data_IF_869310060497
#
_entry.id   IF_869310060497
#
_cell.length_a   1.000
_cell.length_b   1.000
_cell.length_c   1.000
_cell.angle_alpha   90.00
_cell.angle_beta   90.00
_cell.angle_gamma   90.00
#
_symmetry.space_group_name_H-M   'P 1'
#
loop_
_entity.id
_entity.type
_entity.pdbx_description
1 polymer ?
#
# COMPACT_ATOMS: atom_id res chain seq x y z
N UNK A 1 -15.69 6.62 8.86
CA UNK A 1 -14.74 6.91 7.48
C UNK A 1 -13.61 6.80 9.03
N UNK A 2 -12.64 5.60 8.44
CA UNK A 2 -11.63 5.00 9.56
C UNK A 2 -10.21 4.81 8.54
N UNK A 3 -9.33 5.65 9.06
CA UNK A 3 -7.68 5.94 8.72
C UNK A 3 -6.62 5.59 10.20
N UNK A 4 -5.77 4.59 9.38
CA UNK A 4 -4.76 4.32 10.52
C UNK A 4 -3.51 4.46 9.66
N UNK A 5 -2.87 5.16 10.52
CA UNK A 5 -1.22 6.02 10.03
C UNK A 5 -0.17 4.76 10.63
N UNK A 6 0.83 4.44 10.41
CA UNK A 6 1.67 3.68 10.92
C UNK A 6 3.37 3.75 10.11
N UNK A 7 4.06 4.03 11.48
CA UNK A 7 5.84 4.39 11.14
C UNK A 7 5.88 2.94 12.01
N UNK A 8 7.11 2.61 11.27
CA UNK A 8 8.29 2.07 11.74
C UNK A 8 10.37 1.96 11.60
N UNK A 9 10.68 2.24 12.65
CA UNK A 9 12.12 2.16 12.55
C UNK A 9 12.92 1.09 12.78
N UNK A 10 13.84 0.48 12.01
CA UNK A 10 14.79 -0.67 12.71
C UNK A 10 16.42 0.43 13.00
N UNK A 11 17.55 -0.55 14.43
CA UNK A 11 18.21 -0.71 14.02
C UNK A 11 19.17 -1.12 13.30
N UNK A 12 18.82 -1.84 11.96
CA UNK A 12 19.03 -1.74 10.68
C UNK A 12 19.19 -0.89 9.93
N UNK A 13 18.56 0.44 10.13
CA UNK A 13 17.89 1.74 8.83
C UNK A 13 17.27 1.29 8.31
N UNK A 14 16.39 0.45 8.46
CA UNK A 14 14.57 0.00 8.17
C UNK A 14 14.13 1.37 8.72
N UNK A 15 13.35 2.44 7.32
CA UNK A 15 11.97 2.85 7.67
C UNK A 15 11.09 2.77 6.99
N UNK A 16 9.57 2.36 7.66
CA UNK A 16 8.91 1.93 6.76
C UNK A 16 7.33 2.55 7.39
N UNK A 17 6.49 3.44 6.04
CA UNK A 17 5.33 3.84 6.74
C UNK A 17 4.38 3.54 6.12
N UNK A 18 3.14 3.14 6.11
CA UNK A 18 1.60 2.79 6.35
C UNK A 18 0.69 4.14 6.31
N UNK A 19 -0.33 3.74 5.50
CA UNK A 19 -1.57 4.28 5.25
C UNK A 19 -2.35 3.36 5.16
N UNK A 20 -3.41 3.42 5.80
CA UNK A 20 -4.44 2.18 5.33
C UNK A 20 -6.26 3.65 5.98
N UNK A 21 -6.26 3.92 5.12
CA UNK A 21 -7.98 3.95 5.15
C UNK A 21 -9.54 3.08 4.39
N UNK A 22 -10.23 3.95 5.05
CA UNK A 22 -11.64 2.41 4.85
C UNK A 22 -13.35 3.73 5.04
N UNK A 23 -13.83 3.72 4.44
CA UNK A 23 -15.13 4.25 4.53
C UNK A 23 -16.15 4.40 3.16
N UNK A 24 -16.97 5.04 2.99
CA UNK A 24 -17.98 5.48 1.87
C UNK A 24 -17.33 6.97 1.42
N UNK A 25 -17.55 6.92 -0.18
CA UNK A 25 -17.46 7.81 -0.89
C UNK A 25 -19.07 8.82 -0.34
N UNK A 26 -18.34 10.25 0.01
CA UNK A 26 -19.46 11.13 0.46
C UNK A 26 -20.25 11.21 -0.82
N UNK A 27 -21.98 11.76 -0.68
CA UNK A 27 -22.54 11.57 -1.61
C UNK A 27 -23.13 10.55 -2.47
N UNK A 28 -22.42 9.50 -2.29
CA UNK A 28 -22.63 8.24 -2.96
C UNK A 28 -22.37 7.10 -1.78
N UNK A 29 -24.13 7.12 -0.98
CA UNK A 29 -23.35 5.91 0.19
C UNK A 29 -23.36 4.13 -0.66
N UNK A 30 -23.66 4.17 -1.43
CA UNK A 30 -23.77 2.61 -2.07
C UNK A 30 -22.29 2.83 -2.74
N UNK A 31 -21.13 3.43 -2.35
CA UNK A 31 -19.67 2.87 -2.82
C UNK A 31 -19.31 3.16 -1.74
N UNK A 32 -18.80 1.58 -1.48
CA UNK A 32 -17.10 1.75 -0.16
C UNK A 32 -16.09 1.90 -0.67
N UNK A 33 -15.04 2.22 -0.06
CA UNK A 33 -13.85 2.39 -0.40
C UNK A 33 -12.47 1.62 0.83
N UNK A 34 -11.66 1.08 0.06
CA UNK A 34 -10.42 0.96 1.33
C UNK A 34 -8.75 1.14 0.10
N UNK A 35 -7.91 1.63 1.10
CA UNK A 35 -6.54 2.19 0.53
C UNK A 35 -5.60 1.78 1.23
N UNK A 36 -4.83 0.83 0.98
CA UNK A 36 -3.49 0.21 1.53
C UNK A 36 -2.62 1.13 0.38
N UNK A 37 -1.69 2.02 1.41
CA UNK A 37 -0.47 1.77 0.79
C UNK A 37 0.75 1.88 2.01
N UNK A 38 2.21 1.35 1.53
CA UNK A 38 3.05 1.41 2.16
C UNK A 38 4.15 1.73 1.18
N UNK A 39 4.90 2.56 1.80
CA UNK A 39 6.22 2.68 1.45
C UNK A 39 7.36 2.53 2.52
N UNK A 40 8.61 1.84 1.79
CA UNK A 40 9.44 1.19 2.91
C UNK A 40 11.14 1.48 2.13
N UNK A 41 11.96 1.84 3.09
CA UNK A 41 13.42 1.97 2.45
C UNK A 41 13.90 1.40 3.60
N UNK A 42 15.54 1.25 3.52
CA UNK A 42 16.44 0.53 4.67
C UNK A 42 18.14 0.35 3.50
N UNK A 43 18.73 0.31 4.50
CA UNK A 43 20.16 0.35 3.95
C UNK A 43 20.39 -1.07 4.33
N UNK A 44 20.88 -2.35 3.30
CA UNK A 44 21.12 -3.72 3.48
C UNK A 44 22.76 -3.64 4.31
N UNK A 45 22.53 -4.67 5.07
CA UNK A 45 24.16 -4.66 5.89
C UNK A 45 25.39 -5.12 4.70
N UNK A 46 24.74 -5.47 3.34
CA UNK A 46 26.44 -5.69 2.68
C UNK A 46 26.41 -3.99 2.24
N UNK A 47 27.44 -3.50 1.63
CA UNK A 47 27.89 -2.47 0.72
C UNK A 47 26.68 -2.34 -0.22
N UNK A 48 26.28 -1.19 -0.03
CA UNK A 48 25.71 -0.25 -1.68
C UNK A 48 23.99 -1.07 -1.89
N UNK A 49 23.34 -1.72 -1.22
CA UNK A 49 22.55 -2.06 -1.84
C UNK A 49 20.74 -1.51 -1.11
N UNK A 50 20.85 -0.30 -1.80
CA UNK A 50 19.59 0.66 -1.14
C UNK A 50 18.40 -0.10 -1.61
N UNK A 51 17.76 -0.70 -0.73
CA UNK A 51 16.19 -1.46 -0.98
C UNK A 51 14.51 -0.10 -0.85
N UNK A 52 14.41 0.09 -2.18
CA UNK A 52 13.00 1.25 -1.79
C UNK A 52 11.84 0.21 -2.42
N UNK A 53 11.05 0.23 -1.31
CA UNK A 53 9.61 -0.83 -1.89
C UNK A 53 8.14 0.22 -1.59
N UNK A 54 7.16 0.50 -2.55
CA UNK A 54 6.32 1.03 -2.62
C UNK A 54 5.91 0.17 -2.91
N UNK A 55 3.92 0.46 -1.97
CA UNK A 55 3.25 -0.14 -2.89
C UNK A 55 1.36 0.23 -2.65
N UNK A 56 0.66 0.23 -3.23
CA UNK A 56 -0.58 0.77 -3.57
C UNK A 56 -1.98 -0.43 -3.54
N UNK A 57 -2.76 -0.41 -3.14
CA UNK A 57 -3.61 -1.53 -3.05
C UNK A 57 -5.44 -0.83 -2.91
N UNK A 58 -5.94 -0.27 -3.64
CA UNK A 58 -6.93 0.28 -3.48
C UNK A 58 -7.58 -1.37 -4.09
N UNK A 59 -9.32 -0.44 -2.86
CA UNK A 59 -10.44 -1.51 -3.50
C UNK A 59 -11.44 -0.64 -3.23
N UNK A 60 -12.50 -0.60 -4.22
CA UNK A 60 -13.70 0.08 -4.33
C UNK A 60 -14.87 -1.39 -4.60
N UNK A 61 -15.94 -1.31 -3.65
CA UNK A 61 -16.94 -1.88 -3.60
C UNK A 61 -18.03 -1.03 -4.02
N UNK A 62 -19.28 -1.17 -5.10
CA UNK A 62 -20.29 -0.70 -5.68
C UNK A 62 -21.36 -1.53 -5.34
N UNK A 63 -22.39 -1.10 -4.99
CA UNK A 63 -23.79 -1.43 -5.02
C UNK A 63 -24.54 -0.65 -6.16
N UNK A 64 -24.52 -1.25 -7.74
CA UNK A 64 -24.99 -0.69 -8.92
C UNK A 64 -26.61 -1.10 -8.56
N UNK A 65 -27.16 -1.64 -7.78
CA UNK A 65 -28.48 -2.29 -7.77
C UNK A 65 -28.76 -2.94 -6.48
N UNK A 66 -30.42 -3.05 -6.21
CA UNK A 66 -30.37 -4.46 -4.99
C UNK A 66 -29.85 -5.69 -5.61
N UNK A 67 -30.03 -6.00 -6.43
CA UNK A 67 -29.14 -7.89 -6.87
C UNK A 67 -27.79 -7.07 -7.04
N UNK A 68 -27.13 -6.23 -7.37
CA UNK A 68 -25.61 -6.24 -8.44
C UNK A 68 -24.65 -5.49 -7.33
N UNK A 69 -23.78 -5.88 -7.12
CA UNK A 69 -22.69 -5.41 -6.66
C UNK A 69 -21.42 -6.01 -7.24
N UNK A 70 -20.29 -4.79 -7.55
CA UNK A 70 -19.13 -4.64 -8.21
C UNK A 70 -18.15 -4.55 -7.74
N UNK A 71 -17.15 -5.17 -7.03
CA UNK A 71 -15.91 -4.88 -6.89
C UNK A 71 -14.74 -4.42 -7.88
N UNK A 72 -13.83 -3.64 -7.92
CA UNK A 72 -12.81 -2.98 -8.60
C UNK A 72 -11.22 -3.24 -7.44
N UNK A 73 -10.48 -4.03 -7.61
CA UNK A 73 -9.65 -4.55 -6.83
C UNK A 73 -8.36 -4.27 -8.01
N UNK A 74 -7.25 -3.87 -7.10
CA UNK A 74 -5.74 -3.71 -7.78
C UNK A 74 -5.06 -3.91 -6.68
N UNK A 75 -3.39 -4.02 -7.65
CA UNK A 75 -2.39 -4.37 -6.35
C UNK A 75 -1.18 -3.81 -7.63
N UNK A 76 -0.69 -2.52 -6.91
CA UNK A 76 1.01 -2.20 -7.58
C UNK A 76 1.72 -2.33 -6.67
N UNK A 77 2.82 -2.92 -6.79
CA UNK A 77 4.26 -2.51 -6.50
C UNK A 77 5.55 -2.51 -7.36
N UNK A 78 6.01 -1.26 -6.50
CA UNK A 78 7.19 -1.02 -7.26
C UNK A 78 8.42 -1.57 -5.81
N UNK A 79 9.43 -2.20 -6.67
CA UNK A 79 10.39 -2.72 -6.17
C UNK A 79 11.71 -1.54 -6.55
N UNK A 80 12.41 -1.39 -5.52
CA UNK A 80 13.89 -1.22 -6.62
C UNK A 80 14.57 -1.81 -5.36
N UNK A 81 15.11 -3.10 -6.12
CA UNK A 81 16.34 -3.74 -5.17
C UNK A 81 17.56 -3.79 -6.57
N UNK A 82 18.86 -3.74 -5.85
CA UNK A 82 19.98 -3.71 -6.70
C UNK A 82 20.18 -5.01 -7.22
N UNK A 83 19.46 -5.53 -8.76
CA UNK A 83 20.28 -6.84 -9.20
C UNK A 83 21.72 -7.23 -8.60
N UNK A 84 22.01 -8.12 -7.66
CA UNK A 84 22.90 -9.13 -7.64
C UNK A 84 23.80 -9.37 -8.80
N UNK A 85 24.39 -9.26 -9.90
CA UNK A 85 24.80 -9.78 -10.85
C UNK A 85 26.65 -10.23 -9.80
N UNK A 86 26.17 -11.59 -9.29
CA UNK A 86 27.40 -11.93 -8.80
C UNK A 86 28.33 -12.18 -9.56
N UNK A 87 30.03 -11.60 -9.25
CA UNK A 87 30.99 -11.90 -10.05
C UNK A 87 31.64 -13.07 -9.59
#
# INVERSE_FOLDING_TARGET
QQTTLGAQLSSEGLYRTTVDTTGTIPNTENIGYRLNVIAEGGDSYRDHVESKRYGIAPVIQWQASDATKVTFEADILRNQHPLDRGQ
#
